data_IF_827212686005
#
_entry.id   IF_827212686005
#
_cell.length_a   1.000
_cell.length_b   1.000
_cell.length_c   1.000
_cell.angle_alpha   90.00
_cell.angle_beta   90.00
_cell.angle_gamma   90.00
#
_symmetry.space_group_name_H-M   'P 1'
#
loop_
_entity.id
_entity.type
_entity.pdbx_description
1 polymer ?
#
# COMPACT_ATOMS: atom_id res chain seq x y z
N UNK A 1 -9.54 -16.23 -18.88
CA UNK A 1 -8.65 -14.89 -18.39
C UNK A 1 -8.88 -15.04 -16.96
N UNK A 2 -7.07 -14.75 -16.96
CA UNK A 2 -6.78 -15.88 -14.92
C UNK A 2 -7.63 -14.67 -14.10
N UNK A 3 -8.52 -15.41 -13.36
CA UNK A 3 -8.91 -14.19 -11.78
C UNK A 3 -8.01 -13.58 -11.48
N UNK A 4 -8.32 -11.93 -11.34
CA UNK A 4 -7.69 -10.93 -10.80
C UNK A 4 -8.04 -10.65 -9.64
N UNK A 5 -7.59 -11.26 -8.48
CA UNK A 5 -8.05 -11.11 -7.20
C UNK A 5 -7.97 -9.70 -6.54
N UNK A 6 -9.29 -9.39 -6.05
CA UNK A 6 -9.71 -8.89 -4.93
C UNK A 6 -9.76 -8.40 -3.77
N UNK A 7 -10.08 -7.73 -2.75
CA UNK A 7 -10.43 -7.83 -1.47
C UNK A 7 -11.89 -7.15 -1.02
N UNK A 8 -12.78 -7.97 -0.49
CA UNK A 8 -14.30 -7.58 0.18
C UNK A 8 -14.68 -6.36 0.79
N UNK A 9 -15.55 -6.14 0.55
CA UNK A 9 -16.28 -5.12 1.47
C UNK A 9 -15.78 -4.64 2.80
N UNK A 10 -15.52 -5.93 3.48
CA UNK A 10 -15.18 -5.99 5.00
C UNK A 10 -13.73 -6.04 4.94
N UNK A 11 -12.85 -6.60 3.97
CA UNK A 11 -11.17 -6.14 3.37
C UNK A 11 -11.01 -4.43 3.37
N UNK A 12 -11.85 -4.19 2.77
CA UNK A 12 -11.73 -2.68 2.65
C UNK A 12 -11.82 -1.74 3.65
N UNK A 13 -12.85 -1.87 4.28
CA UNK A 13 -13.26 -1.18 5.62
C UNK A 13 -12.05 -1.11 6.75
N UNK A 14 -11.38 -2.58 7.05
CA UNK A 14 -10.32 -2.80 7.55
C UNK A 14 -9.16 -2.49 7.31
N UNK A 15 -8.99 -2.26 5.74
CA UNK A 15 -7.95 -1.66 5.24
C UNK A 15 -7.85 0.04 5.61
N UNK A 16 -8.99 0.28 5.21
CA UNK A 16 -9.78 2.03 5.43
C UNK A 16 -9.21 2.60 7.05
N UNK A 17 -9.53 1.63 7.85
CA UNK A 17 -9.43 1.76 9.31
C UNK A 17 -7.65 1.71 10.04
N UNK A 18 -6.87 0.80 9.13
CA UNK A 18 -5.75 0.61 9.35
C UNK A 18 -4.74 2.05 8.74
N UNK A 19 -5.03 2.63 7.96
CA UNK A 19 -4.52 3.73 6.86
C UNK A 19 -5.21 4.91 8.29
N UNK A 20 -5.99 4.91 8.87
CA UNK A 20 -6.66 6.23 9.39
C UNK A 20 -7.56 7.02 8.79
N UNK A 21 -8.55 6.20 7.65
CA UNK A 21 -9.02 6.88 6.85
C UNK A 21 -10.18 7.20 7.76
N UNK A 22 -10.37 8.62 7.13
CA UNK A 22 -11.58 9.55 8.18
C UNK A 22 -12.16 10.60 6.87
N UNK A 23 -13.17 10.60 7.11
CA UNK A 23 -14.39 12.02 6.58
C UNK A 23 -14.25 12.91 8.20
N UNK A 24 -14.59 14.22 7.58
CA UNK A 24 -14.78 15.05 9.26
C UNK A 24 -15.86 14.67 9.47
N UNK A 25 -16.08 15.11 10.76
CA UNK A 25 -17.14 14.95 11.79
C UNK A 25 -18.54 14.17 11.01
N UNK A 26 -18.21 12.79 12.58
CA UNK A 26 -19.19 12.20 12.92
C UNK A 26 -19.86 10.80 12.84
N UNK A 27 -19.36 9.99 12.03
CA UNK A 27 -19.83 8.52 11.69
C UNK A 27 -18.37 7.63 11.49
N UNK A 28 -18.01 6.96 12.39
CA UNK A 28 -17.36 5.59 11.80
C UNK A 28 -17.50 4.52 11.06
N UNK A 29 -18.86 4.82 11.13
CA UNK A 29 -19.80 3.30 10.29
C UNK A 29 -19.51 3.94 8.37
N UNK A 30 -19.16 3.64 8.00
CA UNK A 30 -19.15 2.96 6.67
C UNK A 30 -18.04 3.88 6.03
N UNK A 31 -16.77 3.84 6.28
CA UNK A 31 -15.66 4.31 5.64
C UNK A 31 -15.91 4.25 4.49
N UNK A 32 -15.88 2.96 3.65
CA UNK A 32 -16.03 2.52 1.96
C UNK A 32 -16.65 3.17 1.37
N UNK A 33 -17.96 3.50 1.95
CA UNK A 33 -19.24 3.99 1.38
C UNK A 33 -18.51 6.06 1.07
N UNK A 34 -18.05 6.29 2.31
CA UNK A 34 -17.91 7.66 1.71
C UNK A 34 -16.45 7.59 0.68
N UNK A 35 -15.95 6.42 0.78
CA UNK A 35 -14.46 6.53 -0.17
C UNK A 35 -15.39 6.34 -1.40
N UNK A 36 -15.95 5.58 -1.96
CA UNK A 36 -16.84 5.19 -3.15
C UNK A 36 -17.43 6.60 -3.42
N UNK A 37 -18.22 7.17 -2.58
CA UNK A 37 -18.72 8.79 -3.00
C UNK A 37 -17.80 9.89 -3.33
N UNK A 38 -16.57 9.80 -2.81
CA UNK A 38 -15.43 10.69 -3.08
C UNK A 38 -14.42 10.27 -4.51
N UNK A 39 -14.90 9.06 -4.72
CA UNK A 39 -14.18 8.45 -5.82
C UNK A 39 -15.40 8.74 -7.05
N UNK A 40 -16.63 8.81 -6.93
CA UNK A 40 -17.66 9.12 -8.03
C UNK A 40 -17.65 10.33 -8.14
N UNK A 41 -17.05 11.34 -7.16
CA UNK A 41 -17.19 12.76 -7.37
C UNK A 41 -15.98 13.12 -7.78
N UNK A 42 -14.43 13.02 -7.41
CA UNK A 42 -13.32 13.10 -8.02
C UNK A 42 -12.14 11.90 -8.01
N UNK A 43 -12.34 10.75 -8.48
CA UNK A 43 -11.58 9.89 -8.51
C UNK A 43 -9.91 10.14 -8.21
N UNK A 44 -9.38 11.12 -8.81
CA UNK A 44 -8.24 11.34 -8.66
C UNK A 44 -7.95 11.74 -7.43
N UNK A 45 -8.41 12.81 -6.71
CA UNK A 45 -8.54 13.59 -5.41
C UNK A 45 -8.23 12.47 -4.29
N UNK A 46 -9.24 11.76 -4.65
CA UNK A 46 -9.34 10.59 -3.35
C UNK A 46 -8.20 9.44 -3.75
N UNK A 47 -7.88 9.13 -5.12
CA UNK A 47 -6.52 8.32 -5.41
C UNK A 47 -5.27 9.39 -4.24
N UNK A 48 -5.35 10.03 -4.60
CA UNK A 48 -4.35 11.05 -3.80
C UNK A 48 -4.13 11.36 -2.48
N UNK A 49 -5.59 11.38 -1.91
CA UNK A 49 -5.59 10.69 -0.50
C UNK A 49 -5.39 9.69 0.17
N UNK A 50 -5.57 8.49 -0.62
CA UNK A 50 -5.40 7.27 -0.54
C UNK A 50 -4.15 7.06 -0.24
N UNK A 51 -3.45 6.90 -1.39
CA UNK A 51 -2.16 7.26 -2.01
C UNK A 51 -1.28 7.80 -0.20
N UNK A 52 -1.56 8.74 -0.41
CA UNK A 52 -0.70 10.10 1.45
C UNK A 52 -1.36 9.16 2.14
N UNK A 53 -2.26 8.64 2.33
CA UNK A 53 -2.56 7.74 3.89
C UNK A 53 -2.02 6.32 3.94
N UNK A 54 -1.94 6.12 2.50
CA UNK A 54 -1.38 4.26 2.69
C UNK A 54 0.06 4.38 2.89
N UNK A 55 1.18 5.60 2.28
CA UNK A 55 2.42 6.07 2.44
C UNK A 55 2.44 6.28 4.24
N UNK A 56 1.38 7.05 4.62
CA UNK A 56 1.89 7.29 6.05
C UNK A 56 1.70 6.45 7.11
N UNK A 57 0.71 5.49 7.00
CA UNK A 57 0.41 4.25 7.51
C UNK A 57 1.48 2.64 7.72
N UNK A 58 1.25 2.58 6.41
CA UNK A 58 2.04 1.01 6.02
C UNK A 58 3.41 0.85 5.97
N UNK A 59 3.84 0.71 7.05
CA UNK A 59 5.47 0.69 7.33
C UNK A 59 6.22 0.27 5.54
N UNK A 60 7.52 0.89 5.46
CA UNK A 60 8.89 0.26 4.62
C UNK A 60 9.73 -0.83 5.42
N UNK A 61 9.68 -2.03 5.11
CA UNK A 61 10.74 -2.54 5.44
C UNK A 61 10.98 -3.99 4.92
N UNK A 62 11.85 -5.00 5.76
CA UNK A 62 12.50 -5.84 4.82
C UNK A 62 12.05 -7.27 6.27
N UNK A 63 11.69 -6.74 6.95
CA UNK A 63 11.70 -7.67 8.36
C UNK A 63 11.42 -8.97 7.98
N UNK A 64 10.19 -8.92 7.25
CA UNK A 64 9.61 -10.34 7.48
C UNK A 64 11.25 -11.09 6.57
N UNK A 65 12.23 -11.02 5.65
CA UNK A 65 13.19 -11.71 5.00
C UNK A 65 14.04 -12.19 5.65
N UNK A 66 14.44 -10.73 6.74
CA UNK A 66 15.93 -11.43 8.04
C UNK A 66 15.22 -12.33 9.23
N UNK A 67 13.97 -11.77 9.61
CA UNK A 67 13.72 -12.74 10.94
C UNK A 67 12.46 -13.40 10.86
N UNK A 68 12.10 -13.45 9.66
CA UNK A 68 10.79 -14.96 9.94
C UNK A 68 11.37 -16.20 9.89
N UNK A 69 11.04 -17.44 10.43
CA UNK A 69 11.87 -18.67 10.44
C UNK A 69 11.73 -19.29 8.99
N UNK A 70 11.34 -18.90 8.29
CA UNK A 70 11.00 -19.49 6.83
C UNK A 70 12.22 -18.53 5.87
N UNK A 71 12.50 -17.38 5.96
CA UNK A 71 12.85 -16.20 5.34
C UNK A 71 12.33 -15.95 3.69
N UNK A 72 11.49 -16.09 3.90
CA UNK A 72 10.39 -16.14 2.57
C UNK A 72 9.34 -15.05 2.66
N UNK A 73 8.99 -14.37 1.63
CA UNK A 73 8.41 -13.40 1.33
C UNK A 73 6.48 -14.27 0.23
N UNK A 74 5.73 -13.94 0.65
CA UNK A 74 4.29 -14.57 -0.10
C UNK A 74 3.67 -13.09 -0.34
N UNK A 75 3.66 -13.67 -1.87
CA UNK A 75 2.83 -12.56 -2.35
C UNK A 75 1.57 -12.63 -2.25
N UNK A 76 1.02 -13.65 -2.06
CA UNK A 76 -0.73 -13.85 -2.30
C UNK A 76 -1.17 -13.22 -1.23
N UNK A 77 -2.51 -12.48 -2.15
CA UNK A 77 -3.38 -11.94 -1.76
C UNK A 77 -3.89 -11.84 -0.08
N UNK A 78 -4.14 -12.66 0.14
CA UNK A 78 -4.75 -13.17 1.70
C UNK A 78 -3.27 -12.83 2.66
N UNK A 79 -2.14 -12.92 2.26
CA UNK A 79 -0.85 -13.17 3.21
C UNK A 79 -0.56 -11.91 3.12
N UNK A 80 -0.99 -10.79 2.24
CA UNK A 80 -0.33 -9.37 1.98
C UNK A 80 -1.76 -8.54 3.21
N UNK A 81 -2.70 -9.18 2.58
CA UNK A 81 -3.94 -8.20 4.01
C UNK A 81 -3.05 -8.65 5.16
N UNK A 82 -3.08 -9.88 5.72
CA UNK A 82 -3.37 -10.49 7.08
C UNK A 82 -1.88 -9.48 7.81
N UNK A 83 -0.64 -10.18 6.65
CA UNK A 83 0.71 -9.55 7.35
C UNK A 83 0.64 -7.57 7.60
N UNK A 84 0.11 -6.86 6.88
CA UNK A 84 0.02 -5.26 6.67
C UNK A 84 -0.93 -5.17 7.17
N UNK A 85 -2.38 -5.53 7.43
CA UNK A 85 -3.58 -4.88 7.69
C UNK A 85 -3.72 -5.23 9.13
N UNK A 86 -4.09 -6.84 9.07
CA UNK A 86 -4.17 -7.28 10.29
C UNK A 86 -3.35 -7.17 11.58
N UNK A 87 -1.92 -8.07 11.22
CA UNK A 87 -0.95 -8.08 12.08
C UNK A 87 -0.08 -6.34 12.21
N UNK A 88 -0.27 -5.52 11.15
CA UNK A 88 0.08 -4.40 11.08
C UNK A 88 1.73 -4.52 11.04
N UNK A 89 2.56 -5.61 10.57
CA UNK A 89 4.15 -5.63 10.09
C UNK A 89 4.37 -4.45 8.64
N UNK A 90 5.70 -4.55 8.15
CA UNK A 90 5.86 -3.71 7.32
C UNK A 90 6.42 -5.21 5.88
N UNK A 91 6.41 -4.14 5.18
CA UNK A 91 6.72 -4.81 4.17
C UNK A 91 7.16 -4.02 2.59
N UNK A 92 8.36 -4.80 1.64
CA UNK A 92 8.90 -4.28 1.14
C UNK A 92 8.31 -3.79 -0.42
N UNK A 93 8.93 -3.49 -1.21
CA UNK A 93 8.45 -2.99 -2.79
C UNK A 93 7.53 -3.52 -3.06
N UNK A 94 7.56 -4.95 -3.41
CA UNK A 94 6.66 -5.73 -3.94
C UNK A 94 5.40 -6.53 -3.03
N UNK A 95 5.02 -6.11 -1.73
CA UNK A 95 4.33 -6.87 -0.65
C UNK A 95 3.59 -4.84 -0.60
N UNK A 96 4.22 -3.80 -0.27
CA UNK A 96 3.45 -2.70 -0.31
C UNK A 96 2.43 -1.97 -1.29
N UNK A 97 3.34 -1.88 -2.62
CA UNK A 97 2.53 -2.27 -3.81
C UNK A 97 1.61 -2.74 -3.91
N UNK A 98 1.90 -4.20 -4.10
CA UNK A 98 1.28 -5.46 -4.03
C UNK A 98 -0.36 -5.02 -3.63
N UNK A 99 -0.41 -5.13 -2.36
CA UNK A 99 -1.61 -4.79 -1.34
C UNK A 99 -2.14 -3.34 -1.98
N UNK A 100 -1.43 -2.24 -2.37
CA UNK A 100 -2.44 -0.86 -2.59
C UNK A 100 -2.48 -1.22 -4.13
N UNK A 101 -2.27 -2.10 -4.71
CA UNK A 101 -2.83 -2.50 -6.42
C UNK A 101 -3.75 -3.12 -6.35
N UNK A 102 -3.89 -4.11 -5.39
CA UNK A 102 -5.38 -4.89 -4.45
C UNK A 102 -6.33 -4.26 -4.32
N UNK A 103 -6.18 -3.24 -3.49
CA UNK A 103 -7.18 -2.23 -2.95
C UNK A 103 -7.77 -1.54 -4.06
N UNK A 104 -6.60 -0.69 -4.91
CA UNK A 104 -7.43 0.26 -5.80
C UNK A 104 -8.31 -0.83 -7.13
N UNK A 105 -7.48 -2.04 -7.22
CA UNK A 105 -8.54 -2.63 -8.02
C UNK A 105 -9.69 -2.96 -7.18
N UNK A 106 -9.89 -3.18 -6.10
CA UNK A 106 -11.18 -3.47 -5.36
C UNK A 106 -11.78 -2.19 -5.52
N UNK A 107 -11.42 -1.52 -5.53
CA UNK A 107 -12.51 -0.16 -5.73
C UNK A 107 -12.67 0.47 -7.31
N UNK A 108 -12.72 -0.26 -8.06
CA UNK A 108 -12.69 -0.37 -9.48
C UNK A 108 -11.93 0.54 -10.45
N UNK A 109 -10.86 1.00 -10.07
CA UNK A 109 -9.97 1.86 -10.43
C UNK A 109 -9.24 0.40 -11.84
N UNK A 110 -8.71 1.46 -12.77
CA UNK A 110 -8.13 0.16 -13.90
C UNK A 110 -6.75 0.89 -13.99
N UNK A 111 -6.09 -0.79 -12.61
CA UNK A 111 -4.67 -0.35 -12.75
C UNK A 111 -4.10 -1.59 -13.52
N UNK A 112 -2.43 -1.69 -13.75
CA UNK A 112 -1.68 -2.62 -13.92
C UNK A 112 -0.32 -2.41 -13.60
N UNK A 113 0.61 -3.54 -13.18
CA UNK A 113 1.60 -3.79 -12.52
C UNK A 113 2.68 -3.14 -13.41
N UNK A 114 3.66 -2.67 -12.81
CA UNK A 114 4.79 -2.29 -13.70
C UNK A 114 5.88 -2.62 -12.93
N UNK A 115 7.39 -3.01 -13.73
CA UNK A 115 8.86 -2.92 -13.47
C UNK A 115 9.36 -1.58 -13.14
N UNK A 116 10.57 -1.37 -12.15
CA UNK A 116 11.19 -0.39 -12.42
C UNK A 116 12.39 -0.53 -12.04
N UNK A 117 13.82 -0.24 -12.86
CA UNK A 117 14.83 0.03 -12.70
C UNK A 117 15.17 1.01 -11.14
N UNK A 118 15.61 0.96 -10.16
CA UNK A 118 16.46 1.59 -9.01
C UNK A 118 17.69 2.30 -9.16
N UNK A 119 17.52 3.71 -9.63
CA UNK A 119 19.06 4.49 -9.72
C UNK A 119 19.51 4.58 -8.97
N UNK A 120 20.67 4.40 -8.68
CA UNK A 120 21.83 4.82 -8.10
C UNK A 120 22.67 5.80 -7.81
N UNK A 121 21.81 6.80 -9.26
CA UNK A 121 22.22 8.18 -9.29
C UNK A 121 21.93 8.79 -8.05
N UNK A 122 21.06 8.68 -7.10
CA UNK A 122 20.96 9.38 -5.89
C UNK A 122 21.54 8.66 -4.59
N UNK A 123 21.99 7.41 -4.85
CA UNK A 123 23.43 6.75 -3.75
C UNK A 123 24.75 7.09 -3.81
N UNK A 124 25.42 7.82 -4.80
CA UNK A 124 26.17 8.57 -5.25
C UNK A 124 26.90 9.83 -4.99
N UNK A 125 25.45 10.15 -3.88
CA UNK A 125 25.57 11.48 -3.43
C UNK A 125 25.70 12.39 -4.80
N UNK A 126 25.49 14.21 -4.31
CA UNK A 126 25.92 15.19 -5.26
C UNK A 126 27.66 14.94 -5.00
N UNK A 127 28.70 15.03 -6.10
CA UNK A 127 30.16 14.75 -6.02
C UNK A 127 30.05 16.52 -5.76
N UNK A 128 29.82 16.59 -4.04
CA UNK A 128 30.39 17.60 -3.32
C UNK A 128 31.63 17.78 -3.26
N UNK A 129 32.27 17.28 -3.58
CA UNK A 129 34.00 16.52 -2.96
C UNK A 129 33.97 16.09 -1.50
N UNK A 130 32.68 15.96 -0.67
CA UNK A 130 33.37 14.97 0.18
C UNK A 130 33.04 13.49 0.27
N UNK A 131 33.88 13.09 -0.32
CA UNK A 131 34.44 11.61 -0.11
C UNK A 131 34.31 10.70 1.18
N UNK A 132 33.30 10.26 1.22
CA UNK A 132 33.27 9.13 2.56
C UNK A 132 33.87 8.06 1.99
N UNK A 133 34.93 7.98 2.30
CA UNK A 133 35.81 6.65 2.28
C UNK A 133 35.61 5.86 3.28
N UNK A 134 35.22 4.56 3.73
CA UNK A 134 35.17 3.28 3.43
C UNK A 134 34.55 2.08 2.99
#
# INVERSE_FOLDING_TARGET
MAHKPTYTDQQLELYLSRIGYSHSAQSESNLLQHLRQDIENDALSALCHLQRRHLAAIPWGNSGLHYSQHHTISLNPQSLFEKMVERQLDGYCMENTGLFFIVLRSLGYLVYATGGRVSHAAAKGVDNGLYLGM
#
